data_IF_114348406213
#
_entry.id   IF_114348406213
#
_cell.length_a   1.000
_cell.length_b   1.000
_cell.length_c   1.000
_cell.angle_alpha   90.00
_cell.angle_beta   90.00
_cell.angle_gamma   90.00
#
_symmetry.space_group_name_H-M   'P 1'
#
loop_
_entity.id
_entity.type
_entity.pdbx_description
1 polymer ?
#
# COMPACT_ATOMS: atom_id res chain seq x y z
N UNK A 1 22.82 2.27 12.97
CA UNK A 1 22.29 3.21 10.95
C UNK A 1 21.21 2.20 11.14
N UNK A 2 20.00 2.25 11.63
CA UNK A 2 19.25 1.63 11.09
C UNK A 2 18.81 1.46 9.67
N UNK A 3 18.98 0.29 8.66
CA UNK A 3 18.14 -0.11 7.23
C UNK A 3 17.18 0.46 7.16
N UNK A 4 16.81 1.35 6.49
CA UNK A 4 15.24 1.85 6.35
C UNK A 4 14.63 0.97 5.84
N UNK A 5 13.94 -0.11 6.02
CA UNK A 5 13.22 -1.35 5.13
C UNK A 5 12.02 -0.85 4.74
N UNK A 6 11.71 -0.53 3.66
CA UNK A 6 10.67 0.13 2.71
C UNK A 6 9.55 -1.24 2.47
N UNK A 7 10.11 -2.85 2.89
CA UNK A 7 8.62 -3.75 2.83
C UNK A 7 8.21 -3.41 3.67
N UNK A 8 6.93 -3.21 3.27
CA UNK A 8 5.72 -4.16 4.28
C UNK A 8 5.31 -5.04 4.20
N UNK A 9 5.02 -5.76 5.07
CA UNK A 9 4.35 -7.30 5.26
C UNK A 9 3.55 -6.92 4.73
N UNK A 10 3.21 -8.60 3.69
CA UNK A 10 2.19 -9.12 2.51
C UNK A 10 1.78 -10.34 3.16
N UNK A 11 1.05 -10.94 2.52
CA UNK A 11 0.25 -12.03 2.31
C UNK A 11 0.16 -12.85 1.15
N UNK A 12 -0.34 -13.83 1.40
CA UNK A 12 -0.11 -14.92 0.15
C UNK A 12 -1.00 -14.23 -0.77
N UNK A 13 -0.44 -14.69 -2.30
CA UNK A 13 -0.86 -14.38 -3.47
C UNK A 13 -2.54 -15.08 -3.27
N UNK A 14 -3.54 -14.18 -3.63
CA UNK A 14 -5.13 -14.38 -4.16
C UNK A 14 -5.07 -14.68 -5.72
N UNK A 15 -6.55 -15.37 -6.17
CA UNK A 15 -6.42 -15.35 -7.41
C UNK A 15 -5.98 -14.13 -8.73
N UNK A 16 -5.33 -14.56 -9.81
CA UNK A 16 -4.55 -13.03 -10.34
C UNK A 16 -6.08 -12.45 -11.21
N UNK A 17 -7.01 -12.87 -11.43
CA UNK A 17 -8.00 -12.34 -11.99
C UNK A 17 -8.60 -11.24 -10.48
N UNK A 18 -9.07 -11.98 -9.26
CA UNK A 18 -9.26 -10.74 -8.21
C UNK A 18 -8.22 -9.61 -8.30
N UNK A 19 -6.74 -10.59 -8.06
CA UNK A 19 -5.78 -9.26 -7.66
C UNK A 19 -6.00 -8.43 -8.82
N UNK A 20 -6.23 -8.64 -10.30
CA UNK A 20 -6.39 -7.38 -11.24
C UNK A 20 -7.46 -7.13 -11.47
N UNK A 21 -8.85 -7.32 -10.82
CA UNK A 21 -10.03 -6.49 -10.62
C UNK A 21 -10.27 -5.60 -9.17
N UNK A 22 -9.37 -5.84 -8.33
CA UNK A 22 -9.14 -5.00 -6.78
C UNK A 22 -7.93 -3.82 -7.43
N UNK A 23 -6.74 -3.99 -7.92
CA UNK A 23 -6.26 -3.18 -8.60
C UNK A 23 -6.21 -2.24 -9.65
N UNK A 24 -7.34 -2.59 -10.60
CA UNK A 24 -8.29 -1.48 -11.09
C UNK A 24 -9.21 -0.77 -10.75
N UNK A 25 -9.92 -1.35 -9.89
CA UNK A 25 -10.83 -0.65 -8.94
C UNK A 25 -10.55 0.20 -7.71
N UNK A 26 -9.45 0.49 -7.07
CA UNK A 26 -9.15 0.49 -5.94
C UNK A 26 -8.56 1.94 -6.15
N UNK A 27 -7.82 2.22 -7.52
CA UNK A 27 -7.57 3.59 -7.60
C UNK A 27 -9.07 4.78 -8.55
N UNK A 28 -9.76 4.33 -8.82
CA UNK A 28 -10.93 4.96 -9.16
C UNK A 28 -12.24 4.71 -8.78
N UNK A 29 -12.50 4.41 -7.07
CA UNK A 29 -14.06 4.04 -7.28
C UNK A 29 -14.68 4.11 -5.84
N UNK A 30 -13.22 4.15 -4.65
CA UNK A 30 -13.46 4.23 -3.30
C UNK A 30 -12.87 5.64 -2.95
N UNK A 31 -13.47 6.12 -1.49
CA UNK A 31 -13.25 7.24 -0.95
C UNK A 31 -11.86 6.97 -0.09
N UNK A 32 -11.39 8.07 0.75
CA UNK A 32 -9.82 7.40 1.08
C UNK A 32 -9.88 6.94 2.50
N UNK A 33 -11.22 7.36 3.56
CA UNK A 33 -11.74 6.92 4.40
C UNK A 33 -11.95 5.41 4.78
N UNK A 34 -12.64 4.51 4.11
CA UNK A 34 -12.93 3.58 3.45
C UNK A 34 -11.78 2.65 3.87
N UNK A 35 -11.09 3.10 2.26
CA UNK A 35 -9.86 2.32 2.36
C UNK A 35 -9.05 2.48 3.37
N UNK A 36 -8.51 3.40 3.77
CA UNK A 36 -7.31 3.72 5.15
C UNK A 36 -8.35 2.82 6.69
N UNK A 37 -9.50 2.47 6.29
CA UNK A 37 -10.17 1.28 7.36
C UNK A 37 -9.63 -0.14 6.76
N UNK A 38 -9.92 -0.36 5.67
CA UNK A 38 -9.56 -1.69 5.41
C UNK A 38 -8.06 -1.92 5.09
N UNK A 39 -7.35 -0.80 4.89
CA UNK A 39 -5.72 -1.09 4.96
C UNK A 39 -5.43 -1.61 6.52
N UNK A 40 -6.11 -1.52 7.69
CA UNK A 40 -6.06 -0.93 8.59
C UNK A 40 -6.10 -3.03 9.36
N UNK A 41 -7.05 -3.49 9.05
CA UNK A 41 -7.37 -4.97 9.11
C UNK A 41 -6.75 -5.87 8.64
N UNK A 42 -6.17 -5.82 7.31
CA UNK A 42 -5.55 -7.45 6.92
C UNK A 42 -4.27 -6.39 6.34
N UNK A 43 -3.44 -8.09 5.90
CA UNK A 43 -1.89 -7.19 5.36
C UNK A 43 -2.28 -7.40 3.82
N UNK A 44 -1.89 -7.00 2.92
CA UNK A 44 -2.17 -6.86 1.36
C UNK A 44 -1.88 -8.65 0.89
N UNK A 45 -2.34 -8.79 -0.01
CA UNK A 45 -1.78 -10.11 -0.84
C UNK A 45 -0.66 -9.73 -1.59
N UNK A 46 0.41 -10.65 -1.53
CA UNK A 46 1.73 -10.19 -2.64
C UNK A 46 1.16 -9.52 -3.68
N UNK A 47 -0.29 -9.80 -4.54
CA UNK A 47 -0.09 -9.70 -6.11
C UNK A 47 -1.41 -8.73 -5.84
N UNK A 48 -1.40 -8.10 -4.76
CA UNK A 48 -2.44 -6.61 -4.73
C UNK A 48 -0.96 -5.38 -4.59
N UNK A 49 -0.15 -4.85 -5.66
CA UNK A 49 0.75 -4.23 -4.95
C UNK A 49 -0.09 -2.51 -5.06
N UNK A 50 -1.16 -2.21 -5.52
CA UNK A 50 -1.46 -1.22 -5.56
C UNK A 50 -1.91 -0.77 -4.36
N UNK A 51 -2.57 -2.19 -3.42
CA UNK A 51 -3.18 -1.77 -2.57
C UNK A 51 -2.19 -1.02 -1.00
N UNK A 52 -1.41 -0.10 -1.32
CA UNK A 52 -0.42 0.31 -0.39
C UNK A 52 -0.82 1.68 0.00
N UNK A 53 -0.13 1.47 1.09
CA UNK A 53 -0.85 3.30 1.81
C UNK A 53 0.16 4.12 1.43
N UNK A 54 0.59 5.01 0.65
CA UNK A 54 1.60 6.15 0.43
C UNK A 54 1.85 6.33 1.24
N UNK A 55 3.27 5.97 1.36
CA UNK A 55 3.99 6.53 2.25
C UNK A 55 5.11 7.52 2.09
N UNK A 56 5.54 8.59 2.91
CA UNK A 56 6.55 9.71 2.39
C UNK A 56 7.84 9.51 3.56
N UNK A 57 8.88 8.92 2.68
CA UNK A 57 10.08 8.79 4.03
C UNK A 57 10.08 10.79 3.93
N UNK A 58 10.07 10.73 5.37
CA UNK A 58 10.13 11.97 6.68
C UNK A 58 11.57 12.72 6.50
N UNK A 59 12.29 11.48 6.20
CA UNK A 59 14.03 11.81 6.46
C UNK A 59 14.32 12.37 5.31
N UNK A 60 14.00 12.12 4.31
CA UNK A 60 14.51 12.62 2.33
C UNK A 60 13.66 14.13 2.52
N UNK A 61 12.42 14.33 2.97
CA UNK A 61 10.90 15.21 3.02
C UNK A 61 11.77 16.46 3.65
N UNK A 62 12.39 16.07 4.88
CA UNK A 62 13.39 17.16 5.46
C UNK A 62 14.69 17.45 5.05
N UNK A 63 15.43 16.92 4.42
CA UNK A 63 16.65 16.62 3.91
C UNK A 63 16.36 17.93 2.48
N UNK A 64 15.25 17.96 1.51
CA UNK A 64 14.53 18.50 0.67
C UNK A 64 13.99 20.22 0.91
N UNK A 65 13.94 20.00 2.06
CA UNK A 65 13.39 21.39 3.04
C UNK A 65 14.61 21.95 3.16
N UNK A 66 15.59 22.00 3.44
CA UNK A 66 17.03 22.78 3.76
C UNK A 66 17.61 22.93 2.72
#
# INVERSE_FOLDING_TARGET
MERFSNSDPVDKKVNDDLATFVNSSFRNALSDDIMNELLKEVHRPENCDVLVKTRVNQGIWRLLRA
#
